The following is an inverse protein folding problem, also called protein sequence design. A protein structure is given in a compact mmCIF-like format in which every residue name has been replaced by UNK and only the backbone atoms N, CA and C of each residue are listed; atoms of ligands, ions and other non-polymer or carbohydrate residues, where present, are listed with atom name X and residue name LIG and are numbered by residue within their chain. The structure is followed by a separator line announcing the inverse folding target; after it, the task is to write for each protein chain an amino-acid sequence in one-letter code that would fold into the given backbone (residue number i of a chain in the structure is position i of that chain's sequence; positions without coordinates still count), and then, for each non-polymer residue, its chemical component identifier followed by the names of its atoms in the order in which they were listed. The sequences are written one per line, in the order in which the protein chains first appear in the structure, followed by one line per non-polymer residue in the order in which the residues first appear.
data_IF_935616409411
#
_entry.id   IF_935616409411
#
_cell.length_a   1.000
_cell.length_b   1.000
_cell.length_c   1.000
_cell.angle_alpha   90.00
_cell.angle_beta   90.00
_cell.angle_gamma   90.00
#
_symmetry.space_group_name_H-M   'P 1'
#
loop_
_entity.id
_entity.type
_entity.pdbx_description
1 polymer ?
#
# COMPACT_ATOMS: atom_id res chain seq x y z
N UNK A 1 14.13 21.90 -19.52
CA UNK A 1 13.14 20.78 -19.68
C UNK A 1 12.61 21.37 -20.97
N UNK A 2 11.97 20.49 -22.02
CA UNK A 2 11.06 20.90 -22.74
C UNK A 2 10.04 20.99 -22.83
N UNK A 3 9.10 21.91 -23.43
CA UNK A 3 7.81 22.01 -23.07
C UNK A 3 6.61 21.28 -23.73
N UNK A 4 5.63 21.09 -23.18
CA UNK A 4 4.85 20.27 -23.89
C UNK A 4 4.66 20.04 -25.46
N UNK A 5 4.89 21.66 -25.72
CA UNK A 5 4.75 21.76 -27.53
C UNK A 5 5.90 21.12 -27.97
N UNK A 6 7.06 21.44 -27.05
CA UNK A 6 8.60 20.48 -27.83
C UNK A 6 8.42 19.58 -27.95
N UNK A 7 7.93 18.23 -27.23
CA UNK A 7 7.92 16.71 -27.20
C UNK A 7 7.24 16.67 -28.24
N UNK A 8 5.94 17.36 -28.04
CA UNK A 8 4.98 16.76 -29.15
C UNK A 8 5.38 17.17 -30.92
N UNK A 9 5.92 18.36 -31.05
CA UNK A 9 6.66 18.56 -32.27
C UNK A 9 7.94 17.74 -32.92
N UNK A 10 8.40 17.05 -31.73
CA UNK A 10 9.70 15.98 -31.83
C UNK A 10 9.52 14.77 -32.20
N UNK A 11 8.09 14.57 -31.19
CA UNK A 11 7.48 13.38 -31.44
C UNK A 11 6.39 13.27 -33.30
N UNK A 12 6.13 14.48 -33.20
CA UNK A 12 5.69 14.32 -34.80
C UNK A 12 6.60 14.69 -35.99
N UNK A 13 7.93 15.19 -35.83
CA UNK A 13 9.02 14.87 -36.63
C UNK A 13 9.82 13.52 -36.79
N UNK A 14 9.32 13.01 -35.95
CA UNK A 14 10.21 11.40 -35.67
C UNK A 14 8.81 10.54 -36.59
N UNK A 15 7.86 10.61 -36.47
CA UNK A 15 6.59 9.74 -37.07
C UNK A 15 6.90 10.00 -38.43
N UNK A 16 6.43 11.28 -39.19
CA UNK A 16 6.64 12.17 -40.23
C UNK A 16 8.46 10.94 -40.68
N UNK A 17 9.56 11.20 -40.33
CA UNK A 17 10.65 10.27 -40.97
C UNK A 17 10.36 9.07 -40.73
N UNK A 18 9.87 8.62 -39.99
CA UNK A 18 9.39 7.09 -40.01
C UNK A 18 8.17 6.77 -41.43
N UNK A 19 7.68 7.64 -41.51
CA UNK A 19 6.07 7.54 -42.88
C UNK A 19 7.52 7.71 -44.19
N UNK A 20 8.16 8.39 -44.29
CA UNK A 20 9.68 8.35 -45.32
C UNK A 20 10.45 7.58 -45.19
N UNK A 21 10.13 6.66 -44.37
CA UNK A 21 11.32 5.62 -44.57
C UNK A 21 10.95 4.42 -44.13
N UNK A 22 9.22 4.14 -44.48
CA UNK A 22 8.39 3.09 -44.93
C UNK A 22 8.58 1.81 -45.41
N UNK A 23 9.57 0.88 -45.52
CA UNK A 23 9.48 -0.40 -46.28
C UNK A 23 8.53 -0.86 -47.20
N UNK A 24 7.20 -0.59 -46.70
CA UNK A 24 6.06 -0.56 -47.38
C UNK A 24 5.76 0.53 -48.56
N UNK A 25 6.15 1.67 -48.03
CA UNK A 25 6.03 2.93 -49.65
C UNK A 25 7.57 2.88 -50.25
N UNK A 26 8.33 2.68 -49.41
CA UNK A 26 9.71 3.19 -50.22
C UNK A 26 10.34 1.99 -51.06
N UNK A 27 9.80 0.76 -51.05
CA UNK A 27 9.91 -0.44 -51.33
C UNK A 27 11.74 -1.14 -51.55
N UNK A 28 12.62 -0.13 -50.36
CA UNK A 28 13.89 -0.61 -49.82
C UNK A 28 13.69 -1.59 -48.45
N UNK A 29 14.42 -2.27 -48.85
CA UNK A 29 14.89 -3.67 -47.53
C UNK A 29 15.38 -2.72 -46.10
N UNK A 30 16.74 -1.59 -46.80
CA UNK A 30 17.49 -1.24 -45.96
C UNK A 30 16.94 -0.12 -45.11
N UNK A 31 15.55 0.23 -45.22
CA UNK A 31 14.89 1.59 -44.43
C UNK A 31 14.30 0.81 -43.74
N UNK A 32 14.39 -0.47 -43.33
CA UNK A 32 13.32 -1.45 -41.85
C UNK A 32 13.84 -1.04 -41.06
N UNK A 33 15.70 -1.10 -40.63
CA UNK A 33 16.26 -1.03 -39.08
C UNK A 33 15.78 0.81 -39.04
N UNK A 34 16.00 2.13 -39.68
CA UNK A 34 15.86 3.62 -39.78
C UNK A 34 14.43 3.46 -39.15
N UNK A 35 13.23 2.49 -40.11
CA UNK A 35 12.07 3.13 -39.63
C UNK A 35 11.84 2.77 -38.51
N UNK A 36 12.28 1.13 -37.72
CA UNK A 36 11.51 0.86 -36.97
C UNK A 36 12.30 1.96 -35.83
N UNK A 37 13.68 2.38 -35.82
CA UNK A 37 14.35 3.18 -34.74
C UNK A 37 13.37 4.98 -34.57
N UNK A 38 12.81 5.22 -35.97
CA UNK A 38 12.15 6.78 -36.10
C UNK A 38 10.54 6.53 -34.99
N UNK A 39 10.48 5.20 -35.52
CA UNK A 39 8.95 4.78 -35.09
C UNK A 39 9.40 4.83 -33.32
N UNK A 40 10.25 3.94 -32.62
CA UNK A 40 10.18 4.02 -31.70
C UNK A 40 10.35 5.35 -31.04
N UNK A 41 11.20 6.09 -31.82
CA UNK A 41 11.42 7.47 -30.69
C UNK A 41 10.40 8.36 -31.00
N UNK A 42 9.72 8.44 -32.06
CA UNK A 42 8.56 9.11 -32.33
C UNK A 42 7.50 8.59 -30.51
N UNK A 43 7.47 7.62 -30.45
CA UNK A 43 6.58 7.07 -29.68
C UNK A 43 7.37 7.31 -28.17
N UNK A 44 8.19 7.06 -27.45
CA UNK A 44 8.99 8.13 -26.63
C UNK A 44 9.05 8.81 -26.21
N UNK A 45 9.27 10.16 -27.49
CA UNK A 45 8.50 11.17 -26.96
C UNK A 45 7.18 11.89 -26.38
N UNK A 46 6.28 11.06 -27.34
CA UNK A 46 4.71 11.36 -27.01
C UNK A 46 4.87 10.59 -25.51
N UNK A 47 5.06 8.85 -24.73
CA UNK A 47 5.15 8.90 -23.48
C UNK A 47 6.21 10.19 -22.69
N UNK A 48 7.21 10.16 -22.95
CA UNK A 48 7.79 11.12 -21.96
C UNK A 48 6.98 12.69 -21.86
N UNK A 49 6.31 13.16 -23.17
CA UNK A 49 5.01 14.32 -23.04
C UNK A 49 4.09 13.84 -22.08
N UNK A 50 3.59 13.01 -22.23
CA UNK A 50 2.25 12.58 -21.37
C UNK A 50 2.57 12.18 -19.86
N UNK A 51 3.91 11.63 -19.31
CA UNK A 51 4.85 11.47 -18.05
C UNK A 51 5.06 12.93 -17.52
N UNK A 52 5.30 14.10 -17.97
CA UNK A 52 5.78 15.19 -17.68
C UNK A 52 4.60 16.32 -17.79
N UNK A 53 3.58 15.89 -18.79
CA UNK A 53 2.25 17.12 -18.74
C UNK A 53 0.88 16.02 -18.58
N UNK A 54 1.02 15.40 -17.63
CA UNK A 54 -0.18 14.48 -17.69
C UNK A 54 -1.79 15.02 -17.02
N UNK A 55 -1.57 16.33 -16.79
CA UNK A 55 -2.28 17.06 -16.25
C UNK A 55 -3.06 17.96 -17.37
N UNK A 56 -2.67 17.89 -18.83
CA UNK A 56 -2.69 18.74 -19.88
C UNK A 56 -3.37 17.82 -20.92
N UNK A 57 -4.46 18.85 -21.92
CA UNK A 57 -5.01 17.25 -22.84
C UNK A 57 -4.13 16.69 -23.73
N UNK A 58 -4.21 15.93 -24.56
CA UNK A 58 -3.91 15.47 -26.07
C UNK A 58 -3.32 16.78 -26.64
N UNK A 59 -2.10 17.03 -27.13
CA UNK A 59 -1.65 18.46 -27.72
C UNK A 59 -1.82 18.29 -29.34
N UNK A 60 -2.20 19.10 -30.08
CA UNK A 60 -3.03 18.73 -31.43
C UNK A 60 -1.87 18.57 -32.33
N UNK A 61 -0.67 18.45 -32.30
CA UNK A 61 0.49 18.18 -32.96
C UNK A 61 0.36 16.14 -32.89
N UNK A 62 -0.59 15.88 -32.16
CA UNK A 62 -0.64 14.33 -31.60
C UNK A 62 -1.67 13.87 -32.07
N UNK A 63 -2.54 14.45 -32.03
CA UNK A 63 -4.28 14.25 -32.42
C UNK A 63 -4.54 13.84 -33.16
N UNK A 64 -3.60 14.19 -34.34
CA UNK A 64 -3.42 13.87 -36.15
C UNK A 64 -3.19 12.74 -36.51
N UNK A 65 -2.44 12.21 -35.20
CA UNK A 65 -1.64 10.54 -35.26
C UNK A 65 -2.60 10.23 -34.48
N UNK A 66 -3.22 9.01 -34.95
CA UNK A 66 -3.99 7.81 -34.15
C UNK A 66 -2.89 7.39 -33.52
N UNK A 67 -1.95 6.79 -33.48
CA UNK A 67 -0.68 6.14 -33.23
C UNK A 67 -0.15 6.72 -31.61
N UNK A 68 0.73 8.30 -32.13
CA UNK A 68 0.79 8.77 -30.94
C UNK A 68 -0.49 9.62 -30.33
N UNK A 69 -1.45 9.41 -30.69
CA UNK A 69 -2.45 9.94 -29.82
C UNK A 69 -2.96 9.37 -28.38
N UNK A 70 -2.54 7.40 -29.18
CA UNK A 70 -3.28 6.60 -28.14
C UNK A 70 -2.19 6.26 -27.01
N UNK A 71 -0.59 6.34 -27.65
CA UNK A 71 0.60 6.31 -26.68
C UNK A 71 0.04 7.46 -25.37
N UNK A 72 0.13 8.52 -26.36
CA UNK A 72 0.06 9.71 -24.95
C UNK A 72 -1.20 10.31 -24.09
N UNK A 73 -2.64 9.59 -24.71
CA UNK A 73 -3.10 9.40 -23.73
C UNK A 73 -3.55 7.59 -22.68
N UNK A 74 -2.80 6.66 -23.34
CA UNK A 74 -2.45 5.81 -22.42
C UNK A 74 -1.46 6.07 -21.14
N UNK A 75 -0.63 6.91 -21.43
CA UNK A 75 0.73 7.06 -20.84
C UNK A 75 -0.13 7.95 -19.64
N UNK A 76 -0.57 8.96 -20.00
CA UNK A 76 -1.48 9.91 -19.15
C UNK A 76 -2.32 8.76 -17.96
N UNK A 77 -2.83 7.56 -18.50
CA UNK A 77 -3.81 7.22 -18.02
C UNK A 77 -3.21 6.60 -16.74
N UNK A 78 -2.23 5.90 -17.22
CA UNK A 78 -1.17 5.26 -16.19
C UNK A 78 -0.70 6.66 -15.25
N UNK A 79 0.08 7.24 -15.44
CA UNK A 79 0.25 8.34 -14.70
C UNK A 79 -0.60 8.99 -13.52
N UNK A 80 -1.73 9.06 -14.11
CA UNK A 80 -3.06 9.79 -13.18
C UNK A 80 -3.50 8.66 -12.05
N UNK A 81 -3.62 6.55 -12.72
CA UNK A 81 -3.69 6.02 -11.93
C UNK A 81 -2.63 5.77 -10.76
N UNK A 82 -1.71 5.59 -11.06
CA UNK A 82 -0.22 5.94 -10.02
C UNK A 82 -0.34 7.08 -8.77
N UNK A 83 -0.85 8.33 -9.36
CA UNK A 83 -1.34 9.15 -8.49
C UNK A 83 -2.14 9.12 -7.44
N UNK A 84 -3.08 8.36 -8.16
CA UNK A 84 -4.32 8.53 -7.17
C UNK A 84 -3.94 6.85 -6.54
N UNK A 85 -3.07 6.06 -7.06
CA UNK A 85 -2.58 5.33 -5.85
C UNK A 85 -1.86 5.17 -4.66
N UNK A 86 -1.18 6.46 -5.04
CA UNK A 86 -0.22 6.94 -4.05
C UNK A 86 -0.65 7.81 -2.85
N UNK A 87 -1.41 8.91 -3.90
CA UNK A 87 -2.36 9.15 -2.58
C UNK A 87 -3.13 8.53 -1.78
N UNK A 88 -3.91 7.71 -2.56
CA UNK A 88 -4.84 6.57 -1.34
C UNK A 88 -3.95 5.90 -0.35
N UNK A 89 -2.48 5.22 -0.87
CA UNK A 89 -1.87 5.08 0.19
C UNK A 89 -1.50 5.32 1.10
N UNK A 90 -1.07 7.03 0.64
CA UNK A 90 -0.59 7.96 1.96
C UNK A 90 -1.99 8.13 2.69
N UNK A 91 -2.51 8.60 2.87
CA UNK A 91 -4.20 8.30 3.25
C UNK A 91 -4.23 7.50 4.08
N UNK A 92 -3.88 5.89 3.93
CA UNK A 92 -4.08 4.95 4.42
C UNK A 92 -3.35 4.64 5.61
N UNK A 93 -1.86 5.41 5.14
CA UNK A 93 -0.72 5.51 6.63
C UNK A 93 -1.28 6.37 7.25
N UNK A 94 -1.62 7.81 7.00
CA UNK A 94 -1.63 8.45 7.84
C UNK A 94 -3.20 8.74 8.92
N UNK A 95 -3.97 7.58 8.12
CA UNK A 95 -5.04 6.95 9.23
C UNK A 95 -4.44 6.03 10.34
N UNK A 96 -3.37 5.35 9.99
CA UNK A 96 -3.26 4.08 10.33
C UNK A 96 -2.00 4.61 11.89
N UNK A 97 -1.40 5.74 11.72
CA UNK A 97 -0.88 6.75 12.34
C UNK A 97 -1.12 7.32 13.23
N UNK A 98 -2.52 7.79 12.90
CA UNK A 98 -3.88 8.66 13.75
C UNK A 98 -4.54 7.62 14.76
N UNK A 99 -4.49 6.55 14.05
CA UNK A 99 -5.09 5.12 15.09
C UNK A 99 -4.28 4.46 16.06
N UNK A 100 -3.04 4.64 15.65
CA UNK A 100 -2.01 4.35 16.95
C UNK A 100 -1.44 5.08 17.64
N UNK A 101 -1.31 6.67 17.59
CA UNK A 101 -1.49 7.58 18.06
C UNK A 101 -2.44 8.11 19.38
N UNK A 102 -3.64 7.70 18.89
CA UNK A 102 -5.50 7.52 19.52
C UNK A 102 -5.08 6.09 20.40
N UNK A 103 -4.66 5.25 20.03
CA UNK A 103 -4.36 4.39 20.92
C UNK A 103 -3.15 4.70 22.05
N UNK A 104 -2.15 5.10 21.98
CA UNK A 104 -1.08 5.58 22.67
C UNK A 104 -1.63 6.61 23.91
N UNK A 105 -2.55 7.61 23.38
CA UNK A 105 -2.82 8.03 24.28
C UNK A 105 -3.84 7.80 25.17
N UNK A 106 -4.67 6.64 25.52
CA UNK A 106 -5.42 6.07 25.67
C UNK A 106 -4.39 5.16 26.76
N UNK A 107 -3.89 3.77 26.03
CA UNK A 107 -3.09 3.97 27.11
C UNK A 107 -2.23 4.63 28.09
N UNK A 108 -2.12 5.49 28.19
CA UNK A 108 -1.46 6.68 28.69
C UNK A 108 -1.95 6.69 29.85
N UNK A 109 -3.33 7.10 29.68
CA UNK A 109 -4.68 7.72 30.49
C UNK A 109 -4.68 6.31 31.16
N UNK A 110 -4.76 5.11 31.00
CA UNK A 110 -5.04 3.96 31.36
C UNK A 110 -6.66 3.95 31.07
N UNK A 111 -7.35 4.33 29.73
CA UNK A 111 -8.98 4.05 29.27
C UNK A 111 -9.37 3.25 28.97
N UNK A 112 -8.97 2.01 29.67
CA UNK A 112 -9.50 0.80 28.75
C UNK A 112 -10.68 0.62 28.02
N UNK A 113 -11.89 1.05 28.81
CA UNK A 113 -13.44 1.14 28.16
C UNK A 113 -13.01 2.00 26.94
N UNK A 114 -12.54 2.98 26.32
CA UNK A 114 -12.33 3.89 25.15
C UNK A 114 -11.51 2.34 24.44
N UNK A 115 -10.41 1.46 24.84
CA UNK A 115 -10.03 1.27 23.93
C UNK A 115 -10.69 -0.05 23.84
N UNK A 116 -11.75 -0.01 24.60
CA UNK A 116 -12.86 -1.30 24.44
C UNK A 116 -12.00 -3.12 25.19
N UNK A 117 -10.88 -2.85 25.90
CA UNK A 117 -10.76 -3.89 26.73
C UNK A 117 -11.33 -4.02 27.92
N UNK A 118 -10.52 -4.71 28.92
CA UNK A 118 -10.96 -5.02 30.62
C UNK A 118 -10.06 -4.52 30.66
N UNK A 119 -10.22 -4.08 32.11
CA UNK A 119 -9.34 -3.36 33.07
C UNK A 119 -8.10 -4.77 33.45
N UNK A 120 -6.93 -4.61 33.73
CA UNK A 120 -6.11 -5.16 34.47
C UNK A 120 -6.50 -6.18 35.57
N UNK A 121 -7.33 -5.66 36.35
CA UNK A 121 -7.53 -5.77 37.62
C UNK A 121 -8.67 -6.64 37.61
N UNK A 122 -9.06 -6.44 36.59
CA UNK A 122 -10.60 -6.97 36.53
C UNK A 122 -10.42 -8.76 35.50
N UNK A 123 -9.26 -8.58 34.96
CA UNK A 123 -8.82 -9.55 33.83
C UNK A 123 -8.01 -10.60 34.80
N UNK A 124 -7.32 -9.87 35.48
CA UNK A 124 -6.50 -10.69 36.43
C UNK A 124 -7.17 -11.28 37.73
N UNK A 125 -8.19 -10.95 37.83
CA UNK A 125 -9.43 -11.81 39.16
C UNK A 125 -10.16 -12.25 38.38
N UNK A 126 -10.35 -12.33 37.10
CA UNK A 126 -11.16 -13.65 36.29
C UNK A 126 -10.48 -14.73 36.04
N UNK A 127 -9.04 -13.95 35.90
CA UNK A 127 -8.16 -15.48 35.78
C UNK A 127 -8.15 -16.21 36.76
N UNK A 128 -7.83 -15.78 37.71
CA UNK A 128 -7.59 -16.20 39.46
C UNK A 128 -8.87 -17.04 39.83
N UNK A 129 -9.86 -16.94 39.15
CA UNK A 129 -10.92 -17.96 39.66
C UNK A 129 -11.24 -18.83 39.05
N UNK A 130 -10.00 -19.33 37.68
CA UNK A 130 -10.16 -20.27 36.76
C UNK A 130 -11.13 -19.94 35.50
N UNK A 131 -11.77 -18.39 35.42
CA UNK A 131 -12.53 -18.57 34.62
C UNK A 131 -11.88 -17.87 33.50
N UNK A 132 -11.75 -18.95 31.92
CA UNK A 132 -11.14 -18.02 30.71
C UNK A 132 -11.31 -16.65 30.21
N UNK A 133 -10.98 -16.50 29.68
CA UNK A 133 -10.73 -14.62 29.38
C UNK A 133 -10.75 -14.72 27.84
N UNK A 134 -11.33 -13.57 27.15
CA UNK A 134 -11.24 -13.60 25.55
C UNK A 134 -11.43 -12.19 24.98
N UNK A 135 -10.04 -11.70 24.43
CA UNK A 135 -9.09 -10.58 24.20
C UNK A 135 -8.58 -10.15 22.79
N UNK A 136 -9.33 -9.37 22.27
CA UNK A 136 -9.19 -9.32 21.17
C UNK A 136 -8.63 -11.20 19.89
N UNK A 137 -9.63 -11.45 20.04
CA UNK A 137 -9.62 -13.11 20.07
C UNK A 137 -8.56 -14.12 20.47
N UNK A 138 -7.61 -13.36 21.52
CA UNK A 138 -7.09 -14.49 21.97
C UNK A 138 -8.00 -15.12 23.49
N UNK A 139 -7.76 -16.16 23.33
CA UNK A 139 -7.84 -16.61 24.70
C UNK A 139 -7.04 -17.44 25.71
N UNK A 140 -7.32 -16.39 27.02
CA UNK A 140 -6.62 -16.57 28.31
C UNK A 140 -7.17 -17.49 29.45
N UNK A 141 -6.10 -18.54 29.45
CA UNK A 141 -6.65 -19.50 30.88
C UNK A 141 -5.09 -19.46 31.67
N UNK A 142 -5.66 -19.75 33.10
CA UNK A 142 -4.71 -19.68 34.31
C UNK A 142 -5.11 -21.71 34.57
N UNK A 143 -3.60 -21.93 34.51
CA UNK A 143 -3.29 -23.14 34.51
C UNK A 143 -2.95 -23.06 36.03
N UNK A 144 -3.54 -23.73 36.93
CA UNK A 144 -3.23 -23.67 38.68
C UNK A 144 -1.96 -24.37 39.11
N UNK A 145 -2.44 -25.80 38.25
CA UNK A 145 -1.53 -26.95 38.67
C UNK A 145 0.32 -27.05 37.98
N UNK A 146 -0.13 -26.19 37.13
CA UNK A 146 1.33 -25.63 36.27
C UNK A 146 1.98 -24.35 37.01
N UNK A 147 0.99 -23.86 37.25
CA UNK A 147 1.36 -21.83 38.02
C UNK A 147 1.62 -21.54 36.52
N UNK A 148 0.69 -21.57 35.35
CA UNK A 148 0.99 -20.89 33.88
C UNK A 148 0.16 -20.46 33.81
N UNK A 149 -0.06 -18.93 32.93
CA UNK A 149 -1.15 -18.62 32.05
C UNK A 149 -0.89 -18.44 30.69
N UNK A 150 -1.67 -19.66 29.82
CA UNK A 150 -1.58 -20.12 28.72
C UNK A 150 -2.30 -18.94 28.02
N UNK A 151 -2.04 -18.61 26.63
CA UNK A 151 -2.87 -17.79 25.61
C UNK A 151 -3.23 -18.88 24.82
N UNK A 152 -4.35 -18.85 23.93
CA UNK A 152 -4.64 -19.15 22.50
C UNK A 152 -4.77 -18.38 21.57
N UNK A 153 -3.88 -18.26 20.55
CA UNK A 153 -3.64 -17.18 19.27
C UNK A 153 -5.13 -17.64 18.44
N UNK A 154 -5.68 -16.44 17.87
CA UNK A 154 -6.99 -16.43 17.30
C UNK A 154 -6.72 -17.76 16.10
N UNK A 155 -6.07 -18.33 15.91
CA UNK A 155 -5.60 -19.54 14.72
C UNK A 155 -4.97 -20.84 15.70
N UNK A 156 -5.71 -20.71 17.01
CA UNK A 156 -5.84 -22.40 17.41
C UNK A 156 -4.46 -22.48 17.94
N UNK A 157 -3.46 -21.47 17.97
CA UNK A 157 -2.05 -21.91 18.52
C UNK A 157 -1.82 -21.41 19.95
N UNK A 158 -1.69 -22.48 20.65
CA UNK A 158 -1.81 -22.00 22.16
C UNK A 158 0.17 -21.55 22.48
N UNK A 159 0.15 -21.01 23.40
CA UNK A 159 1.46 -20.45 24.01
C UNK A 159 0.98 -19.86 25.32
N UNK A 160 2.79 -19.44 26.20
CA UNK A 160 2.83 -19.35 27.57
C UNK A 160 3.07 -17.84 27.14
N UNK A 161 1.77 -17.13 28.31
CA UNK A 161 1.48 -15.54 28.10
C UNK A 161 3.16 -15.43 29.55
N UNK A 162 2.69 -16.35 30.74
CA UNK A 162 3.81 -16.20 31.63
C UNK A 162 3.49 -17.55 32.57
N UNK A 163 5.09 -17.28 33.23
CA UNK A 163 4.84 -18.73 33.96
C UNK A 163 4.69 -17.80 35.43
N UNK A 164 3.90 -18.31 36.37
CA UNK A 164 3.14 -17.83 38.06
C UNK A 164 1.79 -17.62 37.64
N UNK A 165 1.27 -16.75 39.10
CA UNK A 165 -0.10 -16.74 39.12
C UNK A 165 -0.11 -15.65 38.08
N UNK A 166 -1.54 -15.15 37.57
CA UNK A 166 -1.86 -13.90 36.98
C UNK A 166 -1.64 -12.97 37.92
N UNK A 167 -0.48 -12.09 37.39
CA UNK A 167 -0.68 -10.59 37.61
C UNK A 167 -0.55 -9.44 37.53
N UNK A 168 -1.25 -8.35 37.81
CA UNK A 168 -1.87 -7.11 37.53
C UNK A 168 -0.72 -6.56 36.25
N UNK A 169 0.53 -6.42 36.43
CA UNK A 169 1.51 -5.98 35.65
C UNK A 169 1.59 -6.72 34.38
N UNK A 170 1.77 -7.92 34.41
CA UNK A 170 1.79 -9.05 32.97
C UNK A 170 0.82 -8.99 32.42
N UNK A 171 -0.46 -8.69 32.86
CA UNK A 171 -1.94 -8.58 32.67
C UNK A 171 -1.70 -7.28 31.33
N UNK A 172 -1.61 -5.97 32.46
CA UNK A 172 -1.71 -4.57 31.68
C UNK A 172 -0.31 -4.97 30.58
N UNK A 173 0.43 -5.51 30.61
CA UNK A 173 1.27 -5.49 29.58
C UNK A 173 0.43 -6.15 28.50
N UNK A 174 -0.04 -7.40 28.60
CA UNK A 174 -1.08 -8.06 27.58
C UNK A 174 -2.02 -6.98 26.71
N UNK A 175 -2.60 -6.51 27.87
CA UNK A 175 -3.92 -5.41 27.17
C UNK A 175 -2.92 -4.47 26.27
N UNK A 176 -2.12 -3.79 27.00
CA UNK A 176 -1.64 -2.61 26.13
C UNK A 176 -0.65 -3.48 24.61
N UNK A 177 -0.21 -4.29 24.57
CA UNK A 177 -0.22 -5.09 23.48
C UNK A 177 -1.04 -5.42 22.24
N UNK A 178 -2.21 -6.01 23.10
CA UNK A 178 -3.57 -6.23 22.58
C UNK A 178 -4.45 -4.41 22.03
N UNK A 179 -3.76 -3.44 22.88
CA UNK A 179 -4.36 -2.07 21.93
C UNK A 179 -3.55 -1.46 21.22
N UNK A 180 -2.31 -2.11 21.43
CA UNK A 180 -1.46 -1.85 20.02
C UNK A 180 -1.39 -2.78 18.43
N UNK A 181 -2.41 -3.80 18.93
CA UNK A 181 -2.87 -4.33 17.61
C UNK A 181 -1.68 -5.66 17.18
N UNK A 182 -0.80 -5.81 18.76
CA UNK A 182 -0.03 -7.19 18.42
C UNK A 182 -0.28 -8.39 18.25
N UNK A 183 -0.24 -8.77 17.55
CA UNK A 183 -0.94 -10.96 17.65
C UNK A 183 0.18 -11.45 18.55
N UNK A 184 -0.20 -12.53 19.35
CA UNK A 184 0.64 -13.33 20.24
C UNK A 184 0.38 -15.03 19.18
N UNK A 185 1.10 -15.44 18.77
CA UNK A 185 1.88 -16.42 18.43
C UNK A 185 2.01 -16.67 16.59
N UNK A 186 2.23 -17.47 15.67
CA UNK A 186 1.98 -17.45 14.60
C UNK A 186 1.34 -16.64 14.13
N UNK A 187 1.30 -16.02 12.92
CA UNK A 187 0.67 -15.47 11.85
C UNK A 187 0.28 -16.70 10.37
N UNK A 188 -0.53 -17.32 9.65
CA UNK A 188 -0.72 -18.05 9.21
C UNK A 188 -0.12 -17.88 7.40
#
# INVERSE_FOLDING_TARGET
MDDLFSLALAARCQWVLATCLDPELTGDKRDIDPYGIAMERAEDLAREAAQAFAGEPCPPLLVDVPFLCGVFEHEVALVLADRAAATDAAERDLARERERQCAEVLIANEDWEALHLPTPDRLTAKLLTGEPAEVCCHRLEYEEELDIVWFTSPYGVDGVLCSGAPDVATIKSFLIDMARGVEYGPIP
#
